data_IF_214493666625
#
_entry.id   IF_214493666625
#
_cell.length_a   1.000
_cell.length_b   1.000
_cell.length_c   1.000
_cell.angle_alpha   90.00
_cell.angle_beta   90.00
_cell.angle_gamma   90.00
#
_symmetry.space_group_name_H-M   'P 1'
#
loop_
_entity.id
_entity.type
_entity.pdbx_description
1 polymer ?
#
# COMPACT_ATOMS: atom_id res chain seq x y z
N UNK A 1 -3.98 -33.03 7.63
CA UNK A 1 -2.80 -32.53 7.79
C UNK A 1 -2.99 -30.70 7.57
N UNK A 2 -2.86 -30.16 8.64
CA UNK A 2 -3.16 -28.57 8.79
C UNK A 2 -1.67 -28.74 7.99
N UNK A 3 -1.91 -27.18 7.21
CA UNK A 3 -1.72 -26.74 6.20
C UNK A 3 -0.87 -25.50 6.88
N UNK A 4 0.43 -25.59 7.51
CA UNK A 4 1.02 -24.88 8.25
C UNK A 4 1.29 -23.56 6.89
N UNK A 5 0.20 -22.92 6.68
CA UNK A 5 0.79 -21.33 5.91
C UNK A 5 1.30 -20.87 6.61
N UNK A 6 3.23 -20.92 5.78
CA UNK A 6 3.90 -20.13 6.44
C UNK A 6 3.71 -18.24 6.13
N UNK A 7 3.96 -17.61 7.54
CA UNK A 7 3.96 -16.27 7.18
C UNK A 7 4.62 -15.60 6.23
N UNK A 8 4.55 -14.68 5.30
CA UNK A 8 5.33 -14.38 4.42
C UNK A 8 5.94 -12.45 5.25
N UNK A 9 7.09 -12.57 5.08
CA UNK A 9 7.72 -11.18 5.82
C UNK A 9 7.57 -10.25 4.75
N UNK A 10 7.08 -9.18 4.77
CA UNK A 10 6.40 -8.27 4.06
C UNK A 10 7.16 -6.37 4.50
N UNK A 11 8.23 -6.36 4.54
CA UNK A 11 8.86 -5.41 4.87
C UNK A 11 8.31 -3.95 4.09
N UNK A 12 8.95 -2.55 4.30
CA UNK A 12 8.09 -1.40 4.23
C UNK A 12 9.10 -0.38 4.19
N UNK A 13 8.94 0.47 2.85
CA UNK A 13 10.13 1.79 2.73
C UNK A 13 8.57 2.43 2.28
N UNK A 14 8.68 3.88 3.26
CA UNK A 14 7.87 4.76 3.29
C UNK A 14 8.74 6.24 2.37
N UNK A 15 7.74 6.88 1.27
CA UNK A 15 8.16 7.77 0.60
C UNK A 15 7.14 9.15 0.69
N UNK A 16 7.83 10.32 0.87
CA UNK A 16 6.87 11.38 1.20
C UNK A 16 7.65 12.52 0.76
N UNK A 17 6.97 12.90 -0.16
CA UNK A 17 7.82 14.51 -1.02
C UNK A 17 8.88 14.28 -1.63
N UNK A 18 9.21 12.83 -2.26
CA UNK A 18 10.45 12.79 -2.51
C UNK A 18 11.60 12.37 -1.80
N UNK A 19 11.23 12.00 -0.27
CA UNK A 19 12.03 11.58 0.40
C UNK A 19 11.86 9.83 0.65
N UNK A 20 12.28 9.25 1.19
CA UNK A 20 12.56 8.24 2.08
C UNK A 20 12.81 7.82 3.14
N UNK A 21 11.67 6.75 4.23
CA UNK A 21 11.80 6.57 5.35
C UNK A 21 11.66 5.23 5.77
N UNK A 22 12.41 4.40 6.90
CA UNK A 22 11.69 3.47 7.19
C UNK A 22 10.20 3.70 8.10
N UNK A 23 9.75 4.79 8.86
CA UNK A 23 8.68 4.55 8.74
C UNK A 23 8.28 6.35 8.98
N UNK A 24 6.81 6.59 8.99
CA UNK A 24 6.49 8.05 8.51
C UNK A 24 7.25 9.39 9.52
N UNK A 25 7.99 8.58 10.71
CA UNK A 25 8.55 9.46 11.62
C UNK A 25 10.03 8.96 11.92
N UNK A 26 10.56 8.03 10.80
CA UNK A 26 12.06 8.02 10.89
C UNK A 26 12.91 8.48 10.13
N UNK A 27 14.17 8.31 10.48
CA UNK A 27 15.19 8.57 9.92
C UNK A 27 15.29 8.71 8.13
N UNK A 28 15.56 9.96 7.73
CA UNK A 28 15.15 10.06 6.12
C UNK A 28 16.32 9.54 5.40
N UNK A 29 16.39 8.47 4.24
CA UNK A 29 16.90 8.00 3.14
C UNK A 29 17.12 8.88 2.59
N UNK A 30 18.50 8.85 1.96
CA UNK A 30 19.26 9.13 0.76
C UNK A 30 18.28 8.39 -0.32
N UNK A 31 18.26 8.86 -1.55
CA UNK A 31 17.45 7.51 -3.09
C UNK A 31 18.10 6.30 -2.89
N UNK A 32 19.63 6.58 -2.25
CA UNK A 32 20.79 4.88 -3.05
C UNK A 32 20.68 4.53 -1.23
N UNK A 33 19.97 4.91 -0.43
CA UNK A 33 19.92 3.97 0.82
C UNK A 33 18.46 3.48 1.17
N UNK A 34 17.58 4.08 0.17
CA UNK A 34 16.91 3.30 0.17
C UNK A 34 16.55 2.28 -1.18
N UNK A 35 17.04 2.33 -1.95
CA UNK A 35 17.57 1.32 -3.10
C UNK A 35 18.57 0.27 -2.25
N UNK A 36 19.76 0.08 -1.62
CA UNK A 36 20.16 -0.51 -0.62
C UNK A 36 19.34 -1.29 -0.05
N UNK A 37 18.11 -0.54 0.69
CA UNK A 37 17.65 -1.22 1.91
C UNK A 37 16.82 -2.30 0.92
N UNK A 38 16.06 -2.30 0.03
CA UNK A 38 15.57 -2.78 -0.67
C UNK A 38 15.78 -4.24 -1.30
N UNK A 39 17.49 -4.06 -1.32
CA UNK A 39 18.12 -5.03 -2.10
C UNK A 39 18.47 -6.11 -0.75
N UNK A 40 18.82 -5.15 0.23
CA UNK A 40 18.66 -5.99 1.65
C UNK A 40 17.95 -6.94 2.22
N UNK A 41 16.74 -6.02 2.30
CA UNK A 41 15.31 -6.75 2.58
C UNK A 41 15.36 -8.23 1.78
N UNK A 42 15.04 -8.38 -0.02
CA UNK A 42 15.19 -9.46 -0.62
C UNK A 42 16.77 -10.25 -0.04
N UNK A 43 17.72 -9.65 0.00
CA UNK A 43 18.85 -10.84 0.84
C UNK A 43 18.38 -11.45 2.14
N UNK A 44 18.37 -10.54 2.59
CA UNK A 44 17.29 -11.02 4.34
C UNK A 44 16.34 -11.98 4.31
N UNK A 45 15.54 -12.46 2.75
CA UNK A 45 14.50 -13.33 2.94
C UNK A 45 13.44 -12.78 3.03
N UNK A 46 12.88 -11.65 2.88
CA UNK A 46 11.92 -11.37 2.36
C UNK A 46 11.30 -11.65 1.48
N UNK A 47 9.64 -11.67 1.55
CA UNK A 47 8.68 -12.73 0.43
C UNK A 47 8.02 -11.80 -0.31
N UNK A 48 8.04 -10.12 0.00
CA UNK A 48 7.70 -9.26 -1.08
C UNK A 48 8.14 -7.66 0.07
N UNK A 49 7.89 -6.66 -0.80
CA UNK A 49 8.59 -5.52 -0.08
C UNK A 49 7.25 -4.47 -0.41
N UNK A 50 6.50 -3.52 0.30
CA UNK A 50 5.78 -2.81 0.42
C UNK A 50 6.33 -1.43 -0.12
N UNK A 51 6.24 -0.91 -0.82
CA UNK A 51 6.61 0.93 -0.99
C UNK A 51 4.90 1.87 -0.69
N UNK A 52 4.88 2.73 0.17
CA UNK A 52 4.16 3.77 0.72
C UNK A 52 4.21 4.83 0.66
N UNK A 53 3.76 5.51 -0.47
CA UNK A 53 3.38 6.77 -0.89
C UNK A 53 2.81 7.66 0.04
N UNK A 54 3.01 8.93 1.07
CA UNK A 54 1.79 9.48 1.99
C UNK A 54 2.27 10.88 1.38
N UNK A 55 2.72 11.07 0.46
CA UNK A 55 2.65 12.29 -0.60
C UNK A 55 1.48 13.27 -0.54
N UNK A 56 1.50 13.74 -0.08
CA UNK A 56 -0.14 15.08 -0.09
C UNK A 56 -0.20 15.50 -1.14
N UNK A 57 1.24 16.20 -2.37
CA UNK A 57 1.46 17.03 -2.77
C UNK A 57 1.56 16.28 -4.23
N UNK A 58 1.02 16.32 -5.43
CA UNK A 58 1.16 15.51 -6.29
C UNK A 58 2.59 15.57 -7.34
N UNK A 59 2.44 17.09 -7.46
CA UNK A 59 4.09 17.61 -7.83
C UNK A 59 5.33 17.12 -7.47
N UNK A 60 4.95 16.90 -5.88
CA UNK A 60 6.53 16.43 -5.20
C UNK A 60 6.98 14.67 -5.10
N UNK A 61 6.11 14.11 -6.32
CA UNK A 61 6.63 12.18 -6.85
C UNK A 61 7.35 12.48 -7.71
N UNK A 62 8.04 13.24 -8.56
CA UNK A 62 8.97 13.59 -9.20
C UNK A 62 10.09 12.44 -9.67
N UNK A 63 10.20 12.06 -8.73
CA UNK A 63 11.66 10.97 -8.70
C UNK A 63 10.82 9.52 -8.37
N UNK A 64 9.63 8.78 -7.89
CA UNK A 64 8.75 8.33 -7.60
C UNK A 64 9.11 7.07 -8.65
N UNK A 65 8.18 7.45 -10.06
CA UNK A 65 8.61 6.56 -11.06
C UNK A 65 9.92 6.24 -11.55
N UNK A 66 11.28 6.94 -11.14
CA UNK A 66 12.49 6.33 -11.36
C UNK A 66 12.51 5.52 -10.33
N UNK A 67 12.37 5.72 -9.36
CA UNK A 67 12.41 4.93 -8.23
C UNK A 67 11.93 3.70 -8.16
N UNK A 68 10.96 3.56 -8.51
CA UNK A 68 10.08 1.77 -9.06
C UNK A 68 10.83 1.43 -9.63
N UNK A 69 11.27 2.16 -11.17
CA UNK A 69 11.87 1.54 -12.25
C UNK A 69 13.26 0.89 -11.94
N UNK A 70 13.62 1.42 -11.15
CA UNK A 70 15.39 0.84 -10.78
C UNK A 70 15.09 -0.10 -9.51
N UNK A 71 14.26 -0.23 -8.52
CA UNK A 71 13.72 -1.46 -7.32
C UNK A 71 13.55 -2.32 -8.12
N UNK A 72 12.70 -2.05 -9.77
CA UNK A 72 11.92 -3.18 -10.46
C UNK A 72 12.93 -4.18 -11.07
N UNK A 73 14.33 -3.20 -11.19
CA UNK A 73 15.49 -3.64 -11.64
C UNK A 73 16.27 -4.40 -10.71
N UNK A 74 16.20 -4.17 -9.70
CA UNK A 74 17.33 -4.13 -8.44
C UNK A 74 16.69 -5.56 -7.65
N UNK A 75 14.96 -5.68 -7.33
CA UNK A 75 15.35 -6.78 -6.67
C UNK A 75 14.27 -8.04 -7.87
N UNK A 76 14.27 -9.54 -7.21
CA UNK A 76 13.64 -10.23 -7.60
C UNK A 76 12.19 -10.79 -7.26
N UNK A 77 12.20 -10.60 -6.00
CA UNK A 77 10.87 -10.35 -4.84
C UNK A 77 9.87 -9.69 -5.33
N UNK A 78 8.50 -9.66 -5.50
CA UNK A 78 7.76 -8.97 -5.89
C UNK A 78 7.68 -7.53 -4.79
N UNK A 79 6.98 -6.64 -5.70
CA UNK A 79 6.95 -5.74 -4.93
C UNK A 79 5.26 -4.29 -5.20
N UNK A 80 4.67 -4.43 -3.83
CA UNK A 80 3.85 -3.76 -3.98
C UNK A 80 3.34 -2.00 -3.74
N UNK A 81 2.87 -1.28 -4.53
CA UNK A 81 2.93 0.38 -4.38
C UNK A 81 1.65 0.26 -4.18
N UNK A 82 1.43 2.20 -3.17
CA UNK A 82 0.80 2.42 -3.18
C UNK A 82 0.52 4.02 -2.39
N UNK A 83 -0.57 4.48 -2.44
CA UNK A 83 -0.33 6.25 -2.25
C UNK A 83 -0.51 7.19 -3.79
N UNK A 84 -1.88 8.36 -3.38
CA UNK A 84 -2.44 8.73 -4.66
C UNK A 84 -2.80 8.13 -6.03
N UNK A 85 -3.42 6.61 -5.83
CA UNK A 85 -3.45 6.03 -6.35
C UNK A 85 -5.60 5.91 -6.35
N UNK A 86 -6.01 6.86 -7.44
CA UNK A 86 -7.34 7.43 -7.42
C UNK A 86 -8.13 6.81 -9.04
N UNK A 87 -7.58 6.42 -9.76
CA UNK A 87 -7.93 6.09 -11.19
C UNK A 87 -7.40 4.81 -11.51
N UNK A 88 -8.42 4.13 -12.45
CA UNK A 88 -7.09 3.04 -13.36
C UNK A 88 -6.22 3.36 -13.83
N UNK A 89 -6.18 4.83 -14.57
CA UNK A 89 -4.62 5.65 -15.20
C UNK A 89 -3.89 5.42 -13.99
N UNK A 90 -3.86 5.81 -13.25
CA UNK A 90 -3.11 5.21 -11.87
C UNK A 90 -2.41 4.83 -11.67
N UNK A 91 -2.84 3.48 -11.79
CA UNK A 91 -2.42 1.96 -11.80
C UNK A 91 -2.23 1.26 -13.06
N UNK A 92 -2.62 2.17 -14.19
CA UNK A 92 -1.86 1.56 -15.61
C UNK A 92 -0.53 2.38 -15.57
N UNK A 93 -0.37 3.49 -15.16
CA UNK A 93 1.34 4.11 -15.02
C UNK A 93 1.89 3.48 -13.71
N UNK A 94 1.50 3.30 -12.73
CA UNK A 94 2.44 2.99 -11.81
C UNK A 94 2.67 1.12 -12.19
N UNK A 95 2.00 0.34 -12.97
CA UNK A 95 2.60 -1.20 -13.26
C UNK A 95 3.14 -0.76 -14.56
N UNK A 96 2.86 0.32 -15.06
CA UNK A 96 4.34 0.10 -16.50
C UNK A 96 5.97 1.01 -15.85
N UNK A 97 5.60 0.77 -14.26
CA UNK A 97 7.34 1.02 -14.00
C UNK A 97 7.99 -0.25 -13.53
N UNK A 98 7.28 -1.61 -13.24
CA UNK A 98 7.68 -2.88 -13.07
C UNK A 98 6.75 -3.02 -11.48
N UNK A 99 5.84 -2.79 -10.71
CA UNK A 99 5.65 -2.66 -9.73
C UNK A 99 4.39 -3.74 -9.81
N UNK A 100 4.19 -4.92 -9.68
CA UNK A 100 3.52 -5.94 -9.69
C UNK A 100 2.02 -5.80 -9.38
N UNK A 101 1.93 -4.73 -8.06
CA UNK A 101 0.72 -5.16 -6.77
C UNK A 101 -0.06 -3.92 -6.55
N UNK A 102 -0.72 -3.13 -6.24
CA UNK A 102 -1.16 -1.89 -6.26
C UNK A 102 -1.53 -1.53 -4.75
N UNK A 103 -1.48 -1.00 -4.11
CA UNK A 103 -2.63 -0.87 -3.17
C UNK A 103 -3.74 0.29 -2.92
N UNK A 104 -4.66 -0.02 -2.55
CA UNK A 104 -5.49 1.38 -2.54
C UNK A 104 -6.42 1.88 -0.72
N UNK A 105 -6.29 2.82 -0.51
CA UNK A 105 -6.85 2.34 1.19
C UNK A 105 -7.92 3.72 0.90
N UNK A 106 -7.95 5.47 1.57
CA UNK A 106 -8.78 6.14 1.43
C UNK A 106 -9.21 6.11 -0.04
N UNK A 107 -8.81 6.16 -1.38
CA UNK A 107 -9.83 6.01 -2.42
C UNK A 107 -10.44 5.29 -2.81
N UNK A 108 -10.08 3.68 -2.60
CA UNK A 108 -11.18 2.71 -2.14
C UNK A 108 -12.69 3.03 -1.40
N UNK A 109 -12.51 3.46 -0.66
CA UNK A 109 -13.61 3.89 0.29
C UNK A 109 -14.47 5.02 0.10
N UNK A 110 -13.66 5.97 -0.61
CA UNK A 110 -14.13 6.93 -1.25
C UNK A 110 -15.00 6.54 -2.72
N UNK A 111 -14.29 5.82 -3.51
CA UNK A 111 -14.91 5.05 -4.55
C UNK A 111 -14.93 3.69 -4.52
N UNK A 112 -15.46 3.03 -3.95
CA UNK A 112 -15.58 1.55 -4.10
C UNK A 112 -15.70 0.49 -5.93
N UNK A 113 -16.20 1.15 -6.22
CA UNK A 113 -15.89 1.38 -7.67
C UNK A 113 -14.87 0.86 -8.72
N UNK A 114 -13.44 1.27 -7.67
CA UNK A 114 -12.02 1.49 -8.33
C UNK A 114 -11.65 -0.12 -7.38
N UNK A 115 -12.04 -0.76 -6.71
CA UNK A 115 -11.71 -2.20 -6.53
C UNK A 115 -12.27 -2.86 -7.61
N UNK A 116 -13.25 -3.05 -7.99
CA UNK A 116 -13.95 -3.70 -9.37
C UNK A 116 -13.18 -3.14 -10.53
N UNK A 117 -12.82 -1.87 -10.67
CA UNK A 117 -12.21 -1.84 -12.10
C UNK A 117 -10.96 -2.51 -12.08
N UNK A 118 -10.33 -2.41 -10.99
CA UNK A 118 -8.89 -2.49 -11.13
C UNK A 118 -8.55 -4.19 -11.20
N UNK A 119 -9.95 -4.66 -10.16
CA UNK A 119 -10.02 -6.46 -10.49
C UNK A 119 -10.13 -6.99 -11.79
N UNK A 120 -11.58 -6.19 -12.06
CA UNK A 120 -11.67 -6.73 -13.40
C UNK A 120 -10.57 -6.82 -14.79
N UNK A 121 -10.03 -5.63 -14.93
CA UNK A 121 -9.10 -5.22 -16.20
C UNK A 121 -7.61 -5.64 -15.30
N UNK A 122 -6.94 -6.20 -14.04
CA UNK A 122 -5.70 -6.50 -13.79
C UNK A 122 -5.69 -7.93 -13.18
N UNK A 123 -6.73 -8.36 -12.81
CA UNK A 123 -7.32 -9.56 -12.06
C UNK A 123 -6.94 -9.83 -10.32
N UNK A 124 -7.49 -10.36 -9.82
CA UNK A 124 -7.54 -9.87 -8.17
C UNK A 124 -6.34 -9.54 -7.16
N UNK A 125 -5.42 -10.75 -7.86
CA UNK A 125 -4.29 -10.69 -7.28
C UNK A 125 -3.25 -9.50 -7.15
N UNK A 126 -3.76 -8.18 -8.23
CA UNK A 126 -3.10 -7.01 -9.08
C UNK A 126 -3.59 -6.23 -7.65
N UNK A 127 -4.27 -6.11 -7.04
CA UNK A 127 -5.07 -5.46 -5.66
C UNK A 127 -4.98 -5.92 -4.25
N UNK A 128 -4.39 -5.14 -3.79
CA UNK A 128 -4.33 -5.18 -1.94
C UNK A 128 -4.87 -3.98 -1.36
N UNK A 129 -6.17 -4.13 -1.14
CA UNK A 129 -6.82 -3.16 -0.60
C UNK A 129 -6.23 -3.20 1.27
N UNK A 130 -5.66 -1.90 1.45
CA UNK A 130 -5.51 -1.04 2.55
C UNK A 130 -5.88 -0.69 3.59
N UNK A 131 -6.75 -0.92 4.91
CA UNK A 131 -7.53 -0.20 5.68
C UNK A 131 -6.66 0.25 7.12
N UNK A 132 -7.28 1.07 7.36
CA UNK A 132 -6.87 2.36 8.51
C UNK A 132 -8.31 1.94 9.66
N UNK A 133 -7.91 1.30 10.87
CA UNK A 133 -8.81 1.44 11.69
C UNK A 133 -9.06 1.73 12.90
N UNK A 134 -9.36 1.81 13.76
CA UNK A 134 -8.92 1.98 15.40
C UNK A 134 -10.59 2.05 15.99
N UNK A 135 -10.10 1.68 17.06
CA UNK A 135 -11.47 1.05 18.40
C UNK A 135 -11.93 2.25 18.52
N UNK A 136 -13.08 2.71 18.34
CA UNK A 136 -14.20 3.27 18.68
C UNK A 136 -15.34 3.33 19.47
N UNK A 137 -14.90 3.85 20.45
CA UNK A 137 -17.03 3.53 21.41
C UNK A 137 -17.05 1.98 21.30
N UNK A 138 -16.43 0.60 21.50
CA UNK A 138 -16.28 -0.57 21.44
C UNK A 138 -16.81 -0.89 20.22
N UNK A 139 -16.42 -0.55 18.87
CA UNK A 139 -16.34 -0.87 17.51
C UNK A 139 -15.09 -0.39 16.58
N UNK A 140 -15.11 -1.21 15.65
CA UNK A 140 -13.42 -0.75 14.79
C UNK A 140 -14.17 0.06 13.76
N UNK A 141 -13.94 0.93 13.73
CA UNK A 141 -14.27 2.39 12.75
C UNK A 141 -13.44 2.33 11.63
N UNK A 142 -13.48 2.44 10.15
CA UNK A 142 -12.62 2.84 9.51
C UNK A 142 -12.26 4.36 9.23
N UNK A 143 -10.70 4.86 9.16
CA UNK A 143 -10.34 5.69 8.55
C UNK A 143 -9.82 5.83 7.51
N UNK A 144 -9.63 7.70 7.17
CA UNK A 144 -8.87 7.81 6.07
C UNK A 144 -8.14 8.95 6.37
N UNK A 145 -6.92 9.01 5.26
CA UNK A 145 -6.05 9.98 5.63
C UNK A 145 -4.96 9.74 6.27
N UNK A 146 -4.76 8.53 6.40
CA UNK A 146 -3.55 7.90 7.55
C UNK A 146 -3.96 8.25 9.23
N UNK A 147 -5.71 7.93 9.19
CA UNK A 147 -6.38 8.00 10.54
C UNK A 147 -6.61 9.85 11.03
N UNK A 148 -6.37 10.12 10.10
CA UNK A 148 -7.15 11.96 10.47
C UNK A 148 -8.78 11.98 10.26
N UNK A 149 -9.50 11.55 9.57
CA UNK A 149 -10.52 11.19 9.18
C UNK A 149 -11.65 10.28 9.62
N UNK A 150 -12.46 10.12 10.95
CA UNK A 150 -12.94 9.32 10.63
C UNK A 150 -14.09 8.66 10.13
N UNK A 151 -14.78 7.85 9.62
CA UNK A 151 -15.84 7.38 9.08
C UNK A 151 -17.21 6.78 10.00
N UNK A 152 -17.90 6.47 9.70
CA UNK A 152 -18.75 5.30 10.38
C UNK A 152 -19.24 4.31 9.85
N UNK A 153 -18.41 3.98 8.81
CA UNK A 153 -18.00 2.25 8.23
C UNK A 153 -17.46 1.67 9.58
N UNK A 154 -18.03 0.58 9.54
CA UNK A 154 -17.29 -0.70 10.24
C UNK A 154 -16.44 -1.10 9.74
N UNK A 155 -15.54 -2.22 10.32
CA UNK A 155 -14.31 -2.45 9.27
C UNK A 155 -15.31 -4.00 9.15
N UNK A 156 -15.91 -5.23 9.95
CA UNK A 156 -15.82 -6.08 9.47
C UNK A 156 -16.78 -6.28 7.87
N UNK A 157 -17.72 -4.98 8.19
CA UNK A 157 -18.90 -4.53 6.83
C UNK A 157 -17.82 -4.72 5.62
N UNK A 158 -16.40 -3.56 6.31
CA UNK A 158 -15.61 -2.92 4.73
C UNK A 158 -14.98 -3.82 4.51
N UNK A 159 -14.59 -4.83 5.05
CA UNK A 159 -13.62 -6.21 4.61
C UNK A 159 -14.87 -7.07 3.76
N UNK A 160 -16.00 -7.47 3.93
CA UNK A 160 -16.62 -7.68 3.43
C UNK A 160 -17.30 -7.25 2.14
N UNK A 161 -17.69 -6.61 2.28
CA UNK A 161 -17.21 -5.14 0.88
C UNK A 161 -16.26 -5.45 0.06
N UNK A 162 -14.98 -5.00 0.04
CA UNK A 162 -13.53 -5.45 -0.29
C UNK A 162 -13.64 -6.97 -1.11
N UNK A 163 -14.00 -8.00 -0.27
CA UNK A 163 -14.21 -9.23 -0.55
C UNK A 163 -15.25 -9.53 -1.91
N UNK A 164 -16.50 -9.01 -2.07
CA UNK A 164 -17.88 -9.22 -2.89
C UNK A 164 -17.46 -7.87 -4.17
N UNK A 165 -16.05 -6.94 -4.17
CA UNK A 165 -15.43 -6.51 -5.02
C UNK A 165 -14.51 -7.07 -5.60
N UNK A 166 -13.88 -8.05 -5.09
CA UNK A 166 -12.63 -9.20 -5.67
C UNK A 166 -11.68 -8.66 -5.06
N UNK A 167 -11.19 -7.82 -4.01
CA UNK A 167 -9.82 -7.12 -3.47
C UNK A 167 -9.12 -8.97 -3.67
N UNK A 168 -8.08 -8.63 -3.83
CA UNK A 168 -7.56 -9.65 -3.77
C UNK A 168 -6.29 -10.16 -2.26
N UNK A 169 -6.03 -9.26 -1.47
CA UNK A 169 -5.89 -9.22 -0.24
C UNK A 169 -6.19 -7.84 0.14
N UNK A 170 -6.08 -8.23 1.93
CA UNK A 170 -6.20 -6.53 2.65
C UNK A 170 -4.74 -6.79 3.75
N UNK A 171 -4.62 -5.55 3.65
CA UNK A 171 -3.53 -4.93 4.75
C UNK A 171 -4.41 -3.83 5.88
N UNK A 172 -4.38 -4.71 6.93
CA UNK A 172 -5.45 -4.10 8.01
C UNK A 172 -4.42 -3.24 9.28
N UNK A 173 -3.92 -2.16 9.23
CA UNK A 173 -3.65 -1.39 9.76
C UNK A 173 -4.44 -0.59 11.38
N UNK A 174 -3.66 -0.43 12.78
CA UNK A 174 -4.70 0.10 13.49
C UNK A 174 -3.95 1.88 13.62
N UNK A 175 -4.53 2.87 13.61
CA UNK A 175 -4.14 3.75 13.81
C UNK A 175 -3.98 4.59 14.57
N UNK A 176 -2.83 5.09 15.19
CA UNK A 176 -2.61 6.17 16.55
C UNK A 176 -3.84 7.16 16.96
N UNK A 177 -4.29 7.60 17.97
CA UNK A 177 -5.03 8.36 18.01
C UNK A 177 -4.32 9.60 17.59
N UNK A 178 -4.45 10.53 16.48
CA UNK A 178 -3.69 11.86 16.13
C UNK A 178 -3.98 12.60 18.04
N UNK A 179 -2.35 13.49 17.87
CA UNK A 179 -2.62 14.17 19.29
C UNK A 179 -3.51 15.66 18.89
#
# INVERSE_FOLDING_TARGET
MQDFTTKRIIPSIYTSDGQFALTESSHILSYTEALQLAIRYEEEGADELVIMDVTTITERRRNLPRFLKDISKSIKIPFVFGGGVHTIRDVEDMLKTGVQRIYVNSAAVRNPELINKITKTYGSNSLLVAIDTRLTFGHWKIYLNGGKSRTEIDLLNWIEMCQMRGAGELLVSTVARGY
#
